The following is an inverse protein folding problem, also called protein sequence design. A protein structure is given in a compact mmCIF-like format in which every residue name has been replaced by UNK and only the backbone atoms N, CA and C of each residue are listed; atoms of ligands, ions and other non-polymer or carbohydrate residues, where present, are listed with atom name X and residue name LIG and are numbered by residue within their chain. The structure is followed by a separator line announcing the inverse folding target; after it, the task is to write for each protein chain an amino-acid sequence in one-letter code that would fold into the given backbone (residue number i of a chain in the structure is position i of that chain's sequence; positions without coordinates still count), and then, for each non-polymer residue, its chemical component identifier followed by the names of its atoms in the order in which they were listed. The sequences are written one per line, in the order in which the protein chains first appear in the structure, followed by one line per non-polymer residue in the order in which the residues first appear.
data_IF_524192352694
#
_entry.id   IF_524192352694
#
_cell.length_a   1.000
_cell.length_b   1.000
_cell.length_c   1.000
_cell.angle_alpha   90.00
_cell.angle_beta   90.00
_cell.angle_gamma   90.00
#
_symmetry.space_group_name_H-M   'P 1'
#
loop_
_entity.id
_entity.type
_entity.pdbx_description
1 polymer ?
#
# COMPACT_ATOMS: atom_id res chain seq x y z
N UNK A 1 20.32 22.41 4.16
CA UNK A 1 19.22 22.31 4.00
C UNK A 1 18.73 20.72 4.38
N UNK A 2 18.10 20.82 5.29
CA UNK A 2 17.08 19.39 5.66
C UNK A 2 15.95 19.58 4.89
N UNK A 3 15.47 18.42 4.14
CA UNK A 3 14.34 18.13 3.52
C UNK A 3 13.41 17.76 4.31
N UNK A 4 13.65 17.33 5.11
CA UNK A 4 12.11 17.09 6.18
C UNK A 4 11.42 18.63 6.50
N UNK A 5 12.50 19.41 6.79
CA UNK A 5 12.13 20.70 7.61
C UNK A 5 11.11 21.52 6.61
N UNK A 6 9.90 22.04 6.90
CA UNK A 6 8.78 22.26 6.35
C UNK A 6 9.26 24.01 6.25
N UNK A 7 9.01 24.49 4.96
CA UNK A 7 9.50 26.23 4.82
C UNK A 7 7.77 26.77 4.15
N UNK A 8 7.68 28.11 4.72
CA UNK A 8 6.19 28.58 3.89
C UNK A 8 5.98 28.53 2.17
N UNK A 9 4.63 28.59 1.80
CA UNK A 9 4.84 28.47 0.38
C UNK A 9 3.42 29.23 0.40
N UNK A 10 3.16 29.93 -0.79
CA UNK A 10 2.12 30.15 -1.61
C UNK A 10 1.17 29.32 -2.51
N UNK A 11 0.36 29.03 -2.17
CA UNK A 11 0.34 27.33 -3.16
C UNK A 11 -0.99 28.15 -3.93
N UNK A 12 -1.86 28.17 -5.64
CA UNK A 12 -2.44 28.43 -5.99
C UNK A 12 -3.05 26.83 -6.25
N UNK A 13 -4.26 26.31 -6.28
CA UNK A 13 -5.20 25.41 -6.90
C UNK A 13 -6.31 26.14 -7.10
N UNK A 14 -6.21 25.45 -8.67
CA UNK A 14 -7.69 25.43 -9.46
C UNK A 14 -8.26 27.05 -9.22
N UNK A 15 -6.85 28.15 -9.11
CA UNK A 15 -7.12 29.43 -8.92
C UNK A 15 -7.68 30.10 -7.64
N UNK A 16 -7.68 29.56 -6.83
CA UNK A 16 -7.77 29.41 -5.26
C UNK A 16 -6.29 29.70 -4.79
N UNK A 17 -6.02 30.78 -4.15
CA UNK A 17 -4.72 30.76 -3.48
C UNK A 17 -4.63 30.56 -1.64
N UNK A 18 -3.48 29.87 -1.17
CA UNK A 18 -3.97 29.55 0.01
C UNK A 18 -1.85 29.93 0.54
N UNK A 19 -2.35 31.08 0.89
CA UNK A 19 -1.16 31.28 1.70
C UNK A 19 -0.36 30.60 2.95
N UNK A 20 0.92 30.90 2.96
CA UNK A 20 2.07 29.67 4.02
C UNK A 20 1.88 28.49 4.37
N UNK A 21 1.25 27.72 3.11
CA UNK A 21 1.20 26.48 3.05
C UNK A 21 2.97 25.91 3.83
N UNK A 22 2.82 24.66 4.99
CA UNK A 22 4.19 24.04 5.41
C UNK A 22 4.69 23.09 4.05
N UNK A 23 5.17 23.37 3.49
CA UNK A 23 6.11 22.81 2.02
C UNK A 23 7.17 21.92 2.21
N UNK A 24 7.63 20.57 2.46
CA UNK A 24 8.18 19.65 2.82
C UNK A 24 8.90 18.37 1.49
N UNK A 25 10.33 17.88 1.33
CA UNK A 25 10.07 17.11 0.78
C UNK A 25 9.61 15.56 1.44
N UNK A 26 9.18 14.55 0.39
CA UNK A 26 8.83 13.08 0.92
C UNK A 26 9.41 12.58 0.26
N UNK A 27 9.23 10.92 0.66
CA UNK A 27 9.65 9.99 -0.04
C UNK A 27 11.35 9.52 0.86
N UNK A 28 10.88 7.85 -0.10
CA UNK A 28 12.83 7.73 0.42
C UNK A 28 13.59 7.47 -1.02
N UNK A 29 13.78 5.98 -1.66
CA UNK A 29 14.10 6.02 -2.92
C UNK A 29 13.33 6.67 -4.24
N UNK A 30 12.19 7.82 -3.99
CA UNK A 30 11.90 8.23 -4.72
C UNK A 30 12.40 9.84 -4.76
N UNK A 31 12.95 9.94 -3.34
CA UNK A 31 13.51 10.99 -3.35
C UNK A 31 14.52 10.99 -3.75
N UNK A 32 15.00 9.89 -3.19
CA UNK A 32 16.93 9.94 -3.32
C UNK A 32 17.35 9.83 -4.98
N UNK A 33 16.75 9.18 -5.89
CA UNK A 33 17.32 8.61 -6.77
C UNK A 33 17.38 9.62 -7.73
N UNK A 34 16.05 10.69 -7.63
CA UNK A 34 15.95 11.66 -8.62
C UNK A 34 16.78 12.96 -8.10
N UNK A 35 17.02 12.39 -6.73
CA UNK A 35 18.17 14.06 -6.49
C UNK A 35 19.24 13.74 -6.51
N UNK A 36 19.43 12.70 -6.04
CA UNK A 36 20.84 11.87 -7.20
C UNK A 36 21.44 12.32 -8.43
N UNK A 37 20.74 12.17 -9.59
CA UNK A 37 20.53 12.41 -10.76
C UNK A 37 20.54 13.77 -10.74
N UNK A 38 20.47 14.68 -10.14
CA UNK A 38 19.63 16.42 -10.39
C UNK A 38 18.68 16.35 -10.45
N UNK A 39 18.06 15.71 -10.87
CA UNK A 39 16.12 15.74 -11.58
C UNK A 39 15.38 16.65 -10.34
N UNK A 40 14.77 17.42 -10.49
CA UNK A 40 13.92 18.37 -9.37
C UNK A 40 12.79 17.85 -9.10
N UNK A 41 12.14 16.82 -9.98
CA UNK A 41 11.32 16.02 -9.91
C UNK A 41 10.80 15.15 -8.93
N UNK A 42 10.62 15.88 -7.50
CA UNK A 42 11.20 15.09 -6.40
C UNK A 42 9.69 15.40 -5.88
N UNK A 43 9.50 14.00 -4.55
CA UNK A 43 8.06 14.06 -4.13
C UNK A 43 8.16 15.60 -2.93
N UNK A 44 6.52 15.37 -2.89
CA UNK A 44 6.22 16.55 -1.90
C UNK A 44 5.62 16.52 -0.96
N UNK A 45 5.33 16.96 0.40
CA UNK A 45 4.64 17.06 1.42
C UNK A 45 4.30 18.31 1.80
N UNK A 46 2.74 18.86 1.46
CA UNK A 46 1.96 20.24 1.33
C UNK A 46 1.60 19.87 2.67
N UNK A 47 1.26 20.69 3.68
CA UNK A 47 0.12 21.10 4.91
C UNK A 47 -0.44 22.68 4.66
N UNK A 48 -1.35 22.34 4.57
CA UNK A 48 -2.22 23.68 4.67
C UNK A 48 -2.27 24.35 6.07
N UNK A 49 -2.48 23.89 7.06
CA UNK A 49 -2.77 24.17 8.28
C UNK A 49 -1.05 24.10 9.17
N UNK A 50 -0.48 23.86 8.69
CA UNK A 50 0.83 24.24 9.43
C UNK A 50 1.28 25.63 9.96
N UNK A 51 1.08 26.72 9.27
CA UNK A 51 1.57 27.84 9.62
C UNK A 51 -0.07 28.71 9.90
N UNK A 52 -1.00 28.50 9.08
CA UNK A 52 -2.13 28.89 9.07
C UNK A 52 -2.88 27.62 9.57
N UNK A 53 -3.83 27.91 10.81
CA UNK A 53 -4.67 26.94 11.72
C UNK A 53 -5.61 26.72 11.02
N UNK A 54 -6.76 25.51 10.96
CA UNK A 54 -7.85 25.86 10.54
C UNK A 54 -8.06 25.72 8.74
N UNK A 55 -6.49 26.11 7.89
CA UNK A 55 -6.78 26.24 6.16
C UNK A 55 -6.62 24.92 5.93
N UNK A 56 -7.14 24.68 4.83
CA UNK A 56 -8.07 23.32 3.91
C UNK A 56 -8.53 23.89 2.84
N UNK A 57 -7.74 22.54 2.40
CA UNK A 57 -7.98 22.67 0.21
C UNK A 57 -8.79 21.23 0.25
N UNK A 58 -10.55 21.95 -0.18
CA UNK A 58 -11.99 20.72 -0.39
C UNK A 58 -11.73 19.95 0.94
N UNK A 59 -11.95 20.37 1.95
CA UNK A 59 -12.04 19.48 3.27
C UNK A 59 -10.85 19.26 3.93
N UNK A 60 -9.55 18.81 3.18
CA UNK A 60 -8.50 18.11 3.36
C UNK A 60 -7.16 18.70 3.95
N UNK A 61 -6.63 18.72 4.98
CA UNK A 61 -5.66 19.44 5.73
C UNK A 61 -3.74 19.17 5.21
N UNK A 62 -3.59 18.23 4.18
CA UNK A 62 -2.42 17.79 3.21
C UNK A 62 -2.70 17.11 2.12
N UNK A 63 -1.79 17.66 1.38
CA UNK A 63 -1.46 16.92 -0.30
C UNK A 63 0.01 16.45 -0.51
N UNK A 64 -0.42 14.94 -0.98
CA UNK A 64 0.72 14.39 -0.99
C UNK A 64 0.97 14.06 -2.38
N UNK A 65 2.12 14.90 -2.93
CA UNK A 65 2.10 14.92 -4.24
C UNK A 65 3.73 13.53 -4.69
N UNK A 66 3.42 12.62 -5.29
CA UNK A 66 4.14 11.26 -5.50
C UNK A 66 4.19 11.70 -6.84
N UNK A 67 5.72 11.46 -7.16
CA UNK A 67 6.54 11.92 -8.48
C UNK A 67 6.63 10.66 -9.31
N UNK A 68 6.00 9.83 -9.33
CA UNK A 68 5.86 8.72 -9.87
C UNK A 68 7.07 7.79 -10.75
N UNK A 69 8.07 8.37 -9.79
CA UNK A 69 9.43 7.69 -10.35
C UNK A 69 9.91 6.57 -10.84
N UNK A 70 8.99 5.48 -9.97
CA UNK A 70 8.72 4.21 -10.54
C UNK A 70 7.77 3.45 -11.07
N UNK A 71 6.57 4.53 -11.73
CA UNK A 71 5.71 4.18 -12.33
C UNK A 71 5.58 4.82 -13.58
N UNK A 72 6.36 4.19 -15.13
CA UNK A 72 6.21 4.85 -16.40
C UNK A 72 4.61 5.46 -16.16
N UNK A 73 3.92 4.60 -16.10
CA UNK A 73 2.27 4.23 -16.39
C UNK A 73 1.68 5.83 -15.94
N UNK A 74 1.65 5.95 -14.68
CA UNK A 74 1.33 7.11 -13.94
C UNK A 74 0.18 6.83 -13.46
N UNK A 75 -0.49 5.83 -13.33
CA UNK A 75 -1.57 5.26 -13.41
C UNK A 75 -1.57 4.20 -12.37
N UNK A 76 -0.43 3.22 -11.69
CA UNK A 76 -0.55 1.79 -10.85
C UNK A 76 -1.41 2.52 -9.52
N UNK A 77 -0.46 3.10 -8.77
CA UNK A 77 -0.99 4.00 -7.55
C UNK A 77 -2.73 4.19 -7.63
N UNK A 78 -2.72 5.05 -8.68
CA UNK A 78 -4.50 5.18 -9.01
C UNK A 78 -5.38 3.82 -9.29
N UNK A 79 -5.03 2.81 -9.81
CA UNK A 79 -5.79 1.78 -10.10
C UNK A 79 -5.75 0.66 -8.83
N UNK A 80 -4.50 0.46 -8.40
CA UNK A 80 -4.19 0.14 -7.23
C UNK A 80 -5.30 0.69 -6.15
N UNK A 81 -5.74 1.65 -5.76
CA UNK A 81 -6.31 2.71 -4.48
C UNK A 81 -7.58 1.99 -5.49
N UNK A 82 -8.16 2.37 -6.41
CA UNK A 82 -9.48 1.73 -6.32
C UNK A 82 -9.99 0.17 -6.71
N UNK A 83 -8.80 -0.34 -6.67
CA UNK A 83 -8.90 -1.96 -6.19
C UNK A 83 -9.40 -1.75 -4.58
N UNK A 84 -7.76 -1.92 -3.85
CA UNK A 84 -8.33 -1.82 -2.49
C UNK A 84 -9.52 -1.30 -1.89
N UNK A 85 -9.66 -0.30 -2.55
CA UNK A 85 -11.13 0.60 -1.53
C UNK A 85 -12.17 -0.54 -1.97
N UNK A 86 -12.34 -1.61 -2.62
CA UNK A 86 -13.44 -2.68 -2.81
C UNK A 86 -13.59 -3.32 -1.76
N UNK A 87 -12.44 -3.38 -0.35
CA UNK A 87 -12.54 -4.54 0.06
C UNK A 87 -11.94 -3.92 1.85
N UNK A 88 -11.26 -2.88 1.55
CA UNK A 88 -10.43 -2.29 2.41
C UNK A 88 -10.52 -1.06 2.20
N UNK A 89 -10.69 -0.02 3.74
CA UNK A 89 -10.06 1.17 4.08
C UNK A 89 -8.84 1.13 3.47
N UNK A 90 -8.57 2.28 2.10
CA UNK A 90 -7.01 2.71 1.25
C UNK A 90 -7.18 3.94 0.84
N UNK A 91 -6.39 4.59 0.55
CA UNK A 91 -6.35 6.30 0.07
C UNK A 91 -7.19 6.57 -1.10
N UNK A 92 -7.66 7.65 -1.31
CA UNK A 92 -7.97 7.86 -2.69
C UNK A 92 -6.31 8.58 -3.34
N UNK A 93 -6.46 8.64 -4.77
CA UNK A 93 -5.54 9.34 -5.44
C UNK A 93 -6.12 10.09 -6.99
N UNK A 94 -5.16 10.53 -6.92
CA UNK A 94 -5.65 11.15 -8.92
C UNK A 94 -4.70 12.11 -9.03
N UNK A 95 -4.31 12.53 -10.54
CA UNK A 95 -3.52 13.21 -11.18
C UNK A 95 -3.13 14.36 -11.14
N UNK A 96 -2.40 15.32 -11.01
CA UNK A 96 -1.97 16.87 -11.00
C UNK A 96 -0.61 17.47 -11.52
N UNK A 97 -1.04 18.33 -11.98
CA UNK A 97 0.01 19.34 -12.33
C UNK A 97 0.78 20.01 -11.77
N UNK A 98 2.10 19.88 -11.61
CA UNK A 98 2.85 20.49 -10.51
C UNK A 98 3.85 21.90 -11.03
N UNK A 99 3.32 23.39 -10.45
CA UNK A 99 3.98 24.61 -11.54
C UNK A 99 4.79 24.98 -10.14
N UNK A 100 6.51 25.25 -9.94
CA UNK A 100 6.69 25.53 -9.34
C UNK A 100 7.28 26.85 -9.91
N UNK A 101 7.05 28.09 -9.30
CA UNK A 101 7.65 29.73 -9.77
C UNK A 101 7.55 29.65 -11.11
N UNK A 102 6.58 29.15 -11.60
CA UNK A 102 5.63 29.54 -12.80
C UNK A 102 5.98 28.59 -13.99
N UNK A 103 7.39 27.60 -13.48
CA UNK A 103 7.97 26.68 -14.49
C UNK A 103 6.88 24.93 -14.15
N UNK A 104 6.32 24.30 -15.02
CA UNK A 104 5.94 22.99 -15.01
C UNK A 104 6.88 22.28 -14.69
N UNK A 105 6.92 21.62 -13.79
CA UNK A 105 7.96 20.65 -12.86
C UNK A 105 7.37 19.35 -13.54
N UNK A 106 5.84 18.77 -13.68
CA UNK A 106 5.76 17.85 -13.90
C UNK A 106 4.39 17.54 -13.64
N UNK A 107 3.95 16.35 -14.33
CA UNK A 107 2.44 15.44 -14.00
C UNK A 107 3.10 14.74 -12.36
N UNK A 108 2.02 14.58 -11.69
CA UNK A 108 2.29 14.23 -10.16
C UNK A 108 1.09 13.38 -9.62
N UNK A 109 1.45 12.45 -8.81
CA UNK A 109 0.25 11.63 -7.80
C UNK A 109 -0.35 12.23 -7.02
N UNK A 110 -1.49 12.83 -6.56
CA UNK A 110 -1.73 13.04 -5.04
C UNK A 110 -2.29 12.04 -4.74
N UNK A 111 -2.20 11.76 -3.49
CA UNK A 111 -2.40 10.84 -2.41
C UNK A 111 -3.04 11.27 -1.01
N UNK A 112 -4.20 10.80 -1.07
CA UNK A 112 -4.82 11.10 0.55
C UNK A 112 -4.34 10.62 1.54
N UNK A 113 -3.59 11.43 2.27
CA UNK A 113 -2.94 11.19 4.04
C UNK A 113 -3.83 10.26 4.99
N UNK A 114 -2.96 9.36 5.36
CA UNK A 114 -3.45 8.13 6.23
C UNK A 114 -3.26 9.27 7.19
N UNK A 115 -4.02 9.86 8.05
CA UNK A 115 -4.30 10.91 9.26
C UNK A 115 -5.46 10.46 9.90
N UNK A 116 -5.42 11.42 11.11
CA UNK A 116 -7.17 11.47 11.67
C UNK A 116 -7.63 11.74 11.00
N UNK A 117 -8.10 12.53 9.86
CA UNK A 117 -9.30 12.86 8.79
C UNK A 117 -9.65 11.71 7.97
N UNK A 118 -8.31 10.79 7.73
CA UNK A 118 -8.72 9.62 6.91
C UNK A 118 -9.53 8.08 7.81
N UNK A 119 -8.84 8.27 9.30
CA UNK A 119 -9.24 7.51 10.29
C UNK A 119 -10.99 7.92 10.83
N UNK A 120 -10.98 9.09 10.81
CA UNK A 120 -12.70 9.50 11.04
C UNK A 120 -13.29 9.35 9.80
N UNK A 121 -12.65 9.26 8.67
CA UNK A 121 -13.79 9.05 7.77
C UNK A 121 -14.26 7.56 7.22
N UNK A 122 -13.22 6.36 7.69
CA UNK A 122 -13.54 5.44 7.41
C UNK A 122 -13.95 4.35 8.72
N UNK A 123 -13.37 4.96 9.92
CA UNK A 123 -14.07 4.36 10.98
C UNK A 123 -14.66 4.99 12.09
N UNK A 124 -15.21 6.06 11.65
CA UNK A 124 -15.95 7.29 12.74
C UNK A 124 -15.66 7.81 13.91
N UNK A 125 -14.31 7.06 13.54
CA UNK A 125 -13.42 7.74 14.90
C UNK A 125 -11.85 7.94 15.00
N UNK A 126 -11.37 8.72 15.55
CA UNK A 126 -10.15 8.95 15.18
C UNK A 126 -8.88 9.20 16.71
N UNK A 127 -9.60 8.82 18.05
CA UNK A 127 -8.64 8.81 19.04
C UNK A 127 -7.84 8.05 18.96
N UNK A 128 -7.67 6.57 18.51
CA UNK A 128 -6.80 5.64 18.86
C UNK A 128 -5.84 5.45 18.37
N UNK A 129 -4.59 4.90 18.81
CA UNK A 129 -3.41 4.29 18.35
C UNK A 129 -3.23 4.49 17.10
N UNK A 130 -2.35 5.43 16.50
CA UNK A 130 -2.02 5.18 14.67
C UNK A 130 -0.39 5.00 15.16
N UNK A 131 0.50 4.29 13.51
CA UNK A 131 1.31 3.57 13.68
C UNK A 131 1.30 3.89 12.18
N UNK A 132 2.26 4.31 11.56
CA UNK A 132 3.01 4.28 10.42
C UNK A 132 4.03 3.39 10.25
N UNK A 133 4.08 2.38 9.70
CA UNK A 133 4.95 1.10 9.70
C UNK A 133 5.86 0.99 8.35
N UNK A 134 7.45 1.56 8.41
CA UNK A 134 7.79 2.22 7.33
C UNK A 134 9.33 2.24 7.63
N UNK A 135 10.20 2.57 6.76
CA UNK A 135 11.51 2.57 6.99
C UNK A 135 11.46 3.90 7.84
N UNK A 136 11.77 4.54 8.64
CA UNK A 136 11.92 5.99 9.52
C UNK A 136 12.83 7.07 8.46
N UNK A 137 14.02 6.18 8.25
CA UNK A 137 15.12 6.81 7.68
C UNK A 137 14.79 6.64 5.92
N UNK A 138 15.47 7.92 5.72
CA UNK A 138 15.92 7.75 3.72
C UNK A 138 16.92 6.95 3.19
N UNK A 139 17.02 6.17 2.82
CA UNK A 139 18.07 5.13 2.23
C UNK A 139 19.58 6.11 1.72
N UNK A 140 19.20 7.35 1.31
CA UNK A 140 20.33 8.29 0.46
C UNK A 140 20.75 8.78 2.21
N UNK A 141 20.53 8.92 3.69
CA UNK A 141 21.08 9.23 4.65
C UNK A 141 21.46 7.91 5.08
N UNK A 142 22.21 7.44 4.64
CA UNK A 142 23.47 6.09 4.93
C UNK A 142 24.15 6.36 6.33
N UNK A 143 24.60 8.02 6.43
CA UNK A 143 26.07 8.24 7.47
C UNK A 143 25.42 7.97 8.92
N UNK A 144 23.94 8.57 9.29
CA UNK A 144 23.02 8.07 10.66
C UNK A 144 22.01 6.78 9.91
N UNK A 145 21.71 6.11 8.87
CA UNK A 145 20.98 5.46 9.05
C UNK A 145 20.89 4.42 10.68
N UNK A 146 19.78 3.98 11.61
CA UNK A 146 19.82 3.86 12.34
C UNK A 146 19.53 1.95 11.78
N UNK A 147 20.57 0.61 12.50
CA UNK A 147 20.22 -0.57 11.78
C UNK A 147 18.91 -1.10 12.21
N UNK A 148 17.82 -0.36 11.69
CA UNK A 148 16.32 -0.26 11.81
C UNK A 148 15.88 -1.85 11.33
N UNK A 149 15.24 -2.31 12.57
CA UNK A 149 14.48 -3.55 12.30
C UNK A 149 13.25 -3.22 11.09
N UNK A 150 13.24 -3.84 10.02
CA UNK A 150 11.73 -3.68 9.26
C UNK A 150 10.68 -3.37 10.12
N UNK A 151 9.05 -2.59 10.44
CA UNK A 151 8.27 -3.29 10.91
C UNK A 151 7.74 -4.38 11.20
N UNK A 152 7.93 -5.85 11.32
CA UNK A 152 7.68 -7.13 11.15
C UNK A 152 7.30 -7.67 12.06
N UNK A 153 6.71 -6.70 13.12
CA UNK A 153 6.00 -7.16 14.20
C UNK A 153 6.82 -8.21 15.25
N UNK A 154 7.80 -8.63 15.29
CA UNK A 154 8.65 -9.41 15.81
C UNK A 154 8.60 -8.72 17.25
N UNK A 155 8.86 -9.79 18.61
CA UNK A 155 8.93 -9.57 19.48
C UNK A 155 10.32 -9.01 19.74
N UNK A 156 10.47 -8.14 20.42
CA UNK A 156 11.90 -7.44 21.07
C UNK A 156 12.13 -7.31 22.05
N UNK A 157 10.58 -7.75 23.19
CA UNK A 157 10.45 -7.17 24.66
C UNK A 157 9.59 -6.05 24.92
N UNK A 158 9.27 -6.58 26.15
CA UNK A 158 8.05 -5.30 27.10
C UNK A 158 8.68 -3.71 26.66
N UNK A 159 9.69 -3.18 26.33
CA UNK A 159 10.34 -1.85 26.28
C UNK A 159 9.71 -1.41 24.89
N UNK A 160 8.80 -0.76 25.02
CA UNK A 160 8.43 0.11 23.83
C UNK A 160 9.89 0.48 23.27
N UNK A 161 10.54 1.18 23.40
CA UNK A 161 11.70 1.99 23.10
C UNK A 161 12.32 0.79 21.89
N UNK A 162 12.39 -0.24 22.24
CA UNK A 162 12.90 -1.13 21.62
C UNK A 162 12.20 -1.06 19.93
N UNK A 163 11.12 0.00 20.17
CA UNK A 163 10.53 -0.42 18.73
C UNK A 163 10.12 1.48 18.21
N UNK A 164 10.87 2.14 18.78
CA UNK A 164 11.06 3.57 18.04
C UNK A 164 11.32 3.41 16.61
N UNK A 165 12.25 2.95 16.34
CA UNK A 165 13.28 2.96 15.03
C UNK A 165 12.64 1.89 14.03
N UNK A 166 11.45 1.28 14.24
CA UNK A 166 10.63 0.14 13.20
C UNK A 166 9.06 1.18 13.03
N UNK A 167 8.48 1.98 13.94
CA UNK A 167 7.71 2.26 13.90
C UNK A 167 7.17 3.58 13.84
N UNK A 168 6.34 4.41 13.33
CA UNK A 168 6.47 5.67 13.70
C UNK A 168 4.60 6.06 14.00
N UNK A 169 5.00 6.63 15.10
CA UNK A 169 3.55 6.97 15.91
C UNK A 169 3.22 8.26 15.24
N UNK A 170 1.75 8.28 14.74
CA UNK A 170 0.81 9.39 14.27
C UNK A 170 -0.06 9.51 15.39
N UNK A 171 -0.66 8.99 16.14
CA UNK A 171 -1.09 9.39 17.80
C UNK A 171 0.13 10.04 18.70
N UNK A 172 -0.97 10.69 19.60
CA UNK A 172 -0.56 11.59 20.73
C UNK A 172 0.01 10.12 22.04
N UNK A 173 -0.34 9.06 22.06
CA UNK A 173 -0.08 7.93 22.71
C UNK A 173 -0.24 6.64 21.89
N UNK A 174 0.12 5.00 22.64
CA UNK A 174 -0.43 3.94 21.87
C UNK A 174 0.76 2.92 21.96
N UNK A 175 1.85 3.27 22.31
CA UNK A 175 3.51 2.59 22.56
C UNK A 175 2.79 1.24 23.22
N UNK A 176 2.22 1.43 24.71
CA UNK A 176 1.84 0.33 25.41
C UNK A 176 1.16 -0.63 24.46
N UNK A 177 -0.38 -0.10 23.69
CA UNK A 177 -1.20 -1.30 22.67
C UNK A 177 -0.05 -1.76 21.64
N UNK A 178 0.85 -1.30 21.41
CA UNK A 178 1.53 -1.66 20.23
C UNK A 178 2.15 -3.08 20.67
N UNK A 179 2.70 -2.65 21.84
CA UNK A 179 3.67 -3.87 22.69
C UNK A 179 2.79 -5.04 23.30
N UNK A 180 1.25 -4.91 23.39
CA UNK A 180 0.74 -5.50 23.72
C UNK A 180 -0.14 -6.28 22.32
N UNK A 181 -0.07 -5.60 21.49
CA UNK A 181 -0.32 -6.62 20.13
C UNK A 181 1.01 -7.30 19.84
N UNK A 182 2.07 -7.28 19.77
CA UNK A 182 3.21 -7.97 19.59
C UNK A 182 3.61 -8.87 20.05
N UNK A 183 2.91 -8.38 21.75
CA UNK A 183 3.44 -9.70 22.36
C UNK A 183 2.24 -11.09 22.71
N UNK A 184 0.65 -10.25 22.13
CA UNK A 184 -0.18 -11.27 21.58
C UNK A 184 0.32 -12.17 20.67
N UNK A 185 0.90 -11.42 19.69
CA UNK A 185 1.29 -12.29 18.46
C UNK A 185 2.01 -13.25 18.56
N UNK A 186 2.94 -12.56 19.24
CA UNK A 186 4.32 -13.69 19.27
C UNK A 186 3.95 -14.75 20.15
N UNK A 187 4.07 -14.36 21.59
CA UNK A 187 3.70 -15.11 22.77
C UNK A 187 2.42 -16.04 23.32
N UNK A 188 1.18 -15.66 22.47
CA UNK A 188 -0.54 -15.98 22.88
C UNK A 188 -1.36 -15.61 21.67
N UNK A 189 -1.12 -16.21 20.56
CA UNK A 189 -1.31 -16.26 19.49
C UNK A 189 -3.00 -16.96 20.02
N UNK A 190 -3.31 -17.81 20.52
CA UNK A 190 -4.87 -18.13 19.95
C UNK A 190 -5.57 -17.14 20.81
N UNK A 191 -5.12 -15.42 21.32
CA UNK A 191 -5.64 -14.58 21.49
C UNK A 191 -5.76 -13.42 20.33
N UNK A 192 -5.10 -13.68 19.27
CA UNK A 192 -5.44 -13.02 18.44
C UNK A 192 -6.11 -12.34 17.77
N UNK A 193 -7.41 -12.51 18.17
CA UNK A 193 -9.16 -12.23 17.74
C UNK A 193 -9.07 -10.73 18.65
N UNK A 194 -8.64 -11.05 20.20
CA UNK A 194 -8.92 -10.02 21.30
C UNK A 194 -8.13 -8.28 20.75
N UNK A 195 -7.10 -8.65 19.84
CA UNK A 195 -5.87 -7.22 20.00
C UNK A 195 -6.15 -6.88 18.31
N UNK A 196 -6.59 -8.05 17.45
CA UNK A 196 -6.34 -7.65 15.95
C UNK A 196 -7.68 -7.93 15.62
N UNK A 197 -8.08 -7.15 14.11
CA UNK A 197 -8.80 -7.36 13.39
C UNK A 197 -8.69 -8.13 12.28
N UNK A 198 -8.64 -9.79 12.44
CA UNK A 198 -7.93 -10.70 11.50
C UNK A 198 -8.22 -10.67 10.32
N UNK A 199 -9.38 -10.44 9.97
CA UNK A 199 -10.29 -10.67 8.65
C UNK A 199 -10.13 -9.82 8.02
N UNK A 200 -9.82 -8.62 7.95
CA UNK A 200 -9.09 -7.19 7.69
C UNK A 200 -8.04 -7.31 7.32
N UNK A 201 -7.03 -8.05 8.28
CA UNK A 201 -5.83 -8.45 7.93
C UNK A 201 -5.45 -9.34 6.65
N UNK A 202 -6.54 -10.43 6.44
CA UNK A 202 -6.11 -11.03 5.91
C UNK A 202 -6.80 -10.91 4.44
N UNK A 203 -7.87 -9.72 4.47
CA UNK A 203 -8.26 -8.98 2.76
C UNK A 203 -7.08 -8.38 2.37
N UNK A 204 -6.10 -7.11 3.55
CA UNK A 204 -5.11 -6.63 3.22
C UNK A 204 -3.72 -7.83 2.48
N UNK A 205 -4.02 -8.82 2.92
CA UNK A 205 -2.94 -9.56 2.76
C UNK A 205 -3.25 -10.50 1.04
N UNK A 206 -4.75 -10.56 1.18
CA UNK A 206 -5.06 -11.05 -0.03
C UNK A 206 -4.99 -10.31 -1.12
N UNK A 207 -5.47 -8.98 -1.07
CA UNK A 207 -5.11 -8.08 -1.94
C UNK A 207 -3.81 -7.47 -2.71
N UNK A 208 -3.04 -7.90 -1.18
CA UNK A 208 -1.80 -7.82 -1.80
C UNK A 208 -0.41 -8.71 -2.96
N UNK A 209 -1.41 -9.54 -2.66
CA UNK A 209 -0.77 -10.54 -3.35
C UNK A 209 -1.55 -10.97 -4.73
N UNK A 210 -2.88 -11.11 -4.67
CA UNK A 210 -3.89 -10.91 -6.00
C UNK A 210 -2.83 -9.84 -6.95
N UNK A 211 -2.75 -8.61 -6.22
CA UNK A 211 -2.18 -7.67 -7.08
C UNK A 211 -0.97 -7.71 -7.45
N UNK A 212 -0.30 -8.54 -6.83
CA UNK A 212 1.68 -8.70 -6.93
C UNK A 212 1.98 -7.35 -6.73
N UNK A 213 1.22 -6.82 -5.73
CA UNK A 213 2.43 -5.83 -4.80
C UNK A 213 3.26 -6.50 -3.71
N UNK A 214 4.40 -6.43 -4.14
CA UNK A 214 5.42 -6.90 -3.36
C UNK A 214 6.73 -5.82 -2.29
N UNK A 215 6.23 -4.49 -2.29
CA UNK A 215 6.45 -3.93 -1.76
C UNK A 215 5.42 -3.83 0.25
N UNK A 216 5.50 -4.97 0.69
CA UNK A 216 4.38 -4.68 1.51
C UNK A 216 4.81 -6.15 2.53
N UNK A 217 4.30 -5.61 3.92
CA UNK A 217 3.99 -6.92 4.99
C UNK A 217 4.35 -7.95 4.32
N UNK A 218 2.79 -8.15 3.81
CA UNK A 218 3.44 -9.90 3.75
C UNK A 218 4.05 -10.73 2.27
N UNK A 219 5.03 -9.93 1.62
CA UNK A 219 5.46 -9.64 0.67
C UNK A 219 7.26 -9.61 0.43
N UNK A 220 7.42 -9.28 -0.46
CA UNK A 220 8.71 -8.88 -0.40
C UNK A 220 9.88 -8.12 0.35
N UNK A 221 9.15 -6.79 0.53
CA UNK A 221 10.06 -5.79 1.29
C UNK A 221 8.70 -5.65 2.61
N UNK A 222 8.95 -5.79 3.66
CA UNK A 222 8.26 -5.70 5.51
C UNK A 222 8.32 -4.18 4.99
N UNK A 223 7.03 -3.49 4.76
CA UNK A 223 6.90 -1.99 5.31
C UNK A 223 5.60 -1.29 4.18
N UNK A 224 5.20 -0.38 4.22
CA UNK A 224 4.30 0.19 3.30
C UNK A 224 2.65 -0.32 4.54
N UNK A 225 2.75 -0.04 5.42
CA UNK A 225 0.75 -0.40 6.44
C UNK A 225 1.35 0.82 7.16
N UNK A 226 -0.48 0.90 7.40
CA UNK A 226 -0.34 1.55 8.79
C UNK A 226 -1.46 0.45 9.88
N UNK A 227 -0.88 0.49 11.28
CA UNK A 227 -1.64 -0.13 11.81
C UNK A 227 -2.49 1.15 13.19
N UNK A 228 -3.84 1.03 12.85
CA UNK A 228 -5.06 1.89 13.60
C UNK A 228 -5.39 0.76 14.74
N UNK A 229 -5.41 1.24 15.75
CA UNK A 229 -6.56 0.60 16.87
C UNK A 229 -7.97 1.53 17.06
N UNK A 230 -8.77 0.72 16.86
CA UNK A 230 -9.87 1.49 16.85
C UNK A 230 -10.72 1.27 18.67
N UNK A 231 -11.90 1.75 18.68
CA UNK A 231 -12.10 1.96 20.41
C UNK A 231 -12.37 0.41 21.40
N UNK A 232 -12.53 -0.28 20.48
CA UNK A 232 -13.11 -2.16 20.74
C UNK A 232 -11.44 -2.62 21.06
N UNK A 233 -10.51 -1.64 20.78
CA UNK A 233 -9.38 -2.58 21.26
C UNK A 233 -8.73 -3.32 19.80
N UNK A 234 -9.24 -3.25 18.78
CA UNK A 234 -8.72 -3.99 17.46
C UNK A 234 -7.86 -3.29 16.69
N UNK A 235 -6.34 -4.02 16.61
CA UNK A 235 -5.72 -2.72 15.18
C UNK A 235 -5.88 -3.25 14.02
N UNK A 236 -5.90 -2.03 12.78
CA UNK A 236 -6.51 -2.55 11.88
C UNK A 236 -5.47 -2.43 10.53
N UNK A 237 -5.00 -3.19 9.72
CA UNK A 237 -3.96 -3.14 9.21
C UNK A 237 -4.78 -2.46 8.24
N UNK A 238 -4.05 -1.18 7.59
CA UNK A 238 -4.47 -0.38 6.19
C UNK A 238 -3.26 -0.22 5.52
N UNK A 239 -3.27 -0.93 4.09
CA UNK A 239 -2.36 -0.70 3.30
C UNK A 239 -1.98 0.72 2.58
N UNK A 240 -0.49 1.20 2.67
CA UNK A 240 -0.20 2.11 1.97
C UNK A 240 0.70 2.56 1.19
N UNK A 241 1.32 3.16 0.24
CA UNK A 241 1.75 3.09 -0.86
C UNK A 241 1.93 2.21 -1.83
N UNK A 242 1.29 2.20 -2.73
CA UNK A 242 0.22 1.15 -3.76
C UNK A 242 0.92 1.18 -4.88
N UNK A 243 1.93 2.25 -5.49
CA UNK A 243 3.08 2.31 -6.81
C UNK A 243 3.50 0.78 -6.99
N UNK A 244 3.92 0.38 -6.21
CA UNK A 244 4.77 -1.08 -6.73
C UNK A 244 3.43 -2.13 -6.80
N UNK A 245 2.39 -1.89 -6.80
CA UNK A 245 1.85 -3.18 -7.23
C UNK A 245 1.71 -3.14 -8.72
N UNK A 246 1.18 -4.34 -9.43
CA UNK A 246 1.28 -5.25 -10.29
C UNK A 246 3.16 -5.44 -10.70
N UNK A 247 3.52 -6.12 -9.78
CA UNK A 247 5.17 -6.58 -9.68
C UNK A 247 5.97 -5.01 -9.88
N UNK A 248 5.51 -4.05 -10.07
CA UNK A 248 5.94 -2.33 -9.79
C UNK A 248 7.31 -2.38 -10.45
N UNK A 249 8.57 -1.52 -9.91
CA UNK A 249 9.73 -1.60 -10.31
C UNK A 249 10.49 -2.76 -9.51
N UNK A 250 10.06 -3.87 -8.64
CA UNK A 250 10.31 -4.79 -8.08
C UNK A 250 10.98 -6.03 -8.94
N UNK A 251 10.19 -5.98 -10.25
CA UNK A 251 10.72 -7.07 -11.44
C UNK A 251 11.95 -6.77 -11.77
N UNK A 252 12.65 -6.15 -11.23
CA UNK A 252 14.47 -5.73 -12.03
C UNK A 252 14.82 -6.48 -10.98
N UNK A 253 14.95 -6.69 -9.45
CA UNK A 253 15.97 -7.03 -8.33
C UNK A 253 15.95 -8.48 -9.23
N UNK A 254 17.73 -8.90 -8.47
CA UNK A 254 18.30 -9.72 -8.86
C UNK A 254 17.79 -10.95 -8.49
N UNK A 255 17.15 -11.57 -7.59
CA UNK A 255 16.39 -12.49 -6.92
C UNK A 255 14.89 -12.86 -7.65
N UNK A 256 14.51 -11.94 -8.46
CA UNK A 256 13.20 -12.00 -9.66
C UNK A 256 14.13 -12.82 -10.81
N UNK A 257 13.71 -13.39 -11.87
CA UNK A 257 13.47 -13.15 -13.03
C UNK A 257 11.92 -12.94 -13.33
N UNK A 258 11.86 -12.39 -14.58
CA UNK A 258 10.65 -12.18 -15.18
C UNK A 258 9.74 -13.46 -14.93
N UNK A 259 9.80 -14.91 -15.45
CA UNK A 259 9.14 -15.58 -15.11
C UNK A 259 8.88 -16.33 -13.78
N UNK A 260 9.64 -15.70 -12.58
CA UNK A 260 8.97 -16.33 -11.47
C UNK A 260 8.26 -15.11 -10.52
N UNK A 261 8.39 -14.16 -11.17
CA UNK A 261 7.93 -12.81 -9.96
C UNK A 261 6.43 -13.12 -9.94
N UNK A 262 5.65 -13.74 -11.43
CA UNK A 262 4.43 -13.72 -11.21
C UNK A 262 3.59 -15.28 -10.64
N UNK A 263 4.90 -15.59 -10.61
CA UNK A 263 4.55 -17.67 -9.70
C UNK A 263 5.19 -16.66 -8.17
N UNK A 264 5.27 -15.72 -7.41
CA UNK A 264 5.30 -15.41 -6.58
C UNK A 264 4.18 -16.59 -5.49
N UNK A 265 4.87 -17.12 -4.22
CA UNK A 265 4.01 -17.98 -3.88
C UNK A 265 2.61 -16.85 -2.89
N UNK A 266 1.56 -17.05 -3.32
CA UNK A 266 0.54 -16.65 -2.46
C UNK A 266 0.29 -17.15 -1.19
N UNK A 267 0.99 -17.77 -0.15
CA UNK A 267 1.15 -18.06 0.84
C UNK A 267 2.20 -17.80 1.90
N UNK A 268 3.33 -17.41 0.69
CA UNK A 268 4.58 -16.81 1.54
C UNK A 268 4.67 -15.80 3.21
N UNK A 269 5.09 -16.55 3.42
CA UNK A 269 5.23 -16.10 5.55
C UNK A 269 6.42 -15.53 5.97
N UNK A 270 7.62 -15.39 4.79
CA UNK A 270 9.01 -15.37 5.28
C UNK A 270 10.11 -16.21 4.29
N UNK A 271 11.27 -15.65 4.44
CA UNK A 271 12.35 -16.27 3.72
C UNK A 271 12.63 -17.50 4.93
N UNK A 272 12.74 -19.06 3.98
CA UNK A 272 13.36 -20.19 4.43
C UNK A 272 14.75 -19.80 5.25
N UNK A 273 14.81 -18.97 5.42
CA UNK A 273 16.49 -18.83 5.43
C UNK A 273 16.20 -17.89 7.03
N UNK A 274 14.65 -17.79 6.95
CA UNK A 274 14.86 -16.29 8.08
C UNK A 274 13.06 -16.78 8.72
N UNK A 275 12.81 -17.54 9.30
CA UNK A 275 12.01 -17.95 9.91
C UNK A 275 11.17 -17.30 11.03
N UNK A 276 10.12 -16.87 11.57
CA UNK A 276 9.37 -16.02 12.12
C UNK A 276 9.71 -14.47 11.85
N UNK A 277 10.49 -14.37 10.28
CA UNK A 277 10.70 -12.92 9.83
C UNK A 277 9.43 -12.11 10.05
N UNK A 278 8.12 -12.99 9.58
CA UNK A 278 7.32 -12.67 9.60
C UNK A 278 5.67 -12.97 10.44
N UNK A 279 6.10 -12.66 11.21
CA UNK A 279 4.96 -13.70 12.27
C UNK A 279 3.83 -13.64 12.49
N UNK A 280 3.44 -12.83 11.99
CA UNK A 280 1.77 -12.38 11.58
C UNK A 280 1.95 -13.35 10.44
N UNK A 281 2.15 -13.25 9.48
CA UNK A 281 1.91 -14.14 8.32
C UNK A 281 2.07 -15.53 8.25
N UNK A 282 3.39 -16.18 8.94
CA UNK A 282 3.55 -16.98 9.16
C UNK A 282 2.35 -17.88 10.39
N UNK A 283 1.99 -17.20 11.34
CA UNK A 283 1.10 -17.41 12.50
C UNK A 283 -0.47 -17.70 11.95
N UNK A 284 -1.06 -16.78 10.80
CA UNK A 284 -2.13 -16.56 10.24
C UNK A 284 -2.35 -17.97 9.42
N UNK A 285 -1.30 -17.94 8.31
CA UNK A 285 -1.54 -19.61 7.44
C UNK A 285 -1.32 -20.94 7.73
N UNK A 286 -0.41 -20.68 9.04
CA UNK A 286 -0.05 -21.99 9.71
C UNK A 286 -1.73 -22.48 10.77
N UNK A 287 -2.70 -20.83 10.59
CA UNK A 287 -4.19 -21.39 11.05
C UNK A 287 -4.60 -21.90 10.03
N UNK A 288 -5.16 -23.30 10.16
CA UNK A 288 -6.14 -23.52 9.17
C UNK A 288 -7.66 -22.96 8.83
N UNK A 289 -7.79 -22.24 9.75
CA UNK A 289 -9.84 -21.61 9.96
C UNK A 289 -8.95 -19.97 8.94
N UNK A 290 -7.72 -19.50 9.39
CA UNK A 290 -7.47 -18.29 8.55
C UNK A 290 -6.86 -18.39 7.48
N UNK A 291 -5.99 -19.32 7.23
CA UNK A 291 -5.58 -20.04 5.93
C UNK A 291 -7.01 -19.68 5.06
N UNK A 292 -7.65 -20.69 5.37
CA UNK A 292 -9.12 -20.79 4.52
C UNK A 292 -9.76 -19.81 3.90
N UNK A 293 -9.79 -18.48 5.17
CA UNK A 293 -10.78 -17.76 5.31
C UNK A 293 -9.88 -16.60 4.26
N UNK A 294 -8.35 -16.38 3.89
CA UNK A 294 -7.41 -15.87 3.01
C UNK A 294 -7.78 -16.69 2.21
N UNK A 295 -7.71 -17.69 1.46
CA UNK A 295 -8.00 -18.60 0.02
C UNK A 295 -9.27 -17.98 -0.37
N UNK A 296 -10.13 -17.72 0.29
CA UNK A 296 -11.72 -17.21 0.26
C UNK A 296 -11.28 -16.14 -0.64
N UNK A 297 -11.07 -14.64 0.29
CA UNK A 297 -10.84 -13.76 -0.24
C UNK A 297 -9.96 -13.61 -1.37
N UNK A 298 -9.02 -14.15 -1.34
CA UNK A 298 -8.10 -14.24 -2.54
C UNK A 298 -9.25 -14.54 -3.82
N UNK A 299 -10.21 -15.74 -4.22
CA UNK A 299 -11.10 -16.18 -4.63
C UNK A 299 -11.73 -15.13 -5.09
N UNK A 300 -12.50 -14.52 -3.93
CA UNK A 300 -13.39 -13.45 -4.34
C UNK A 300 -12.53 -12.22 -5.02
N UNK A 301 -11.94 -11.62 -4.89
CA UNK A 301 -10.54 -10.76 -5.66
C UNK A 301 -10.20 -10.91 -7.06
N UNK A 302 -9.76 -12.56 -7.65
CA UNK A 302 -9.87 -12.81 -8.54
C UNK A 302 -10.90 -12.83 -9.64
N UNK A 303 -12.05 -13.36 -9.00
CA UNK A 303 -13.38 -12.94 -9.69
C UNK A 303 -14.01 -11.56 -9.67
N UNK A 304 -14.21 -10.53 -8.69
CA UNK A 304 -14.66 -9.48 -8.88
C UNK A 304 -14.10 -8.12 -9.49
N UNK A 305 -12.67 -8.33 -8.80
CA UNK A 305 -11.31 -7.57 -9.14
C UNK A 305 -10.66 -7.29 -10.59
N UNK A 306 -10.58 -8.27 -11.57
CA UNK A 306 -9.58 -8.77 -11.77
C UNK A 306 -9.99 -8.67 -13.34
N UNK A 307 -11.19 -7.77 -13.96
CA UNK A 307 -11.99 -8.02 -14.98
C UNK A 307 -10.66 -7.21 -15.93
N UNK A 308 -10.08 -7.77 -16.90
CA UNK A 308 -9.04 -6.88 -17.62
C UNK A 308 -9.97 -5.27 -18.69
N UNK A 309 -10.76 -5.83 -18.52
CA UNK A 309 -11.34 -4.55 -19.70
C UNK A 309 -11.79 -3.41 -19.07
N UNK A 310 -12.35 -3.57 -17.73
CA UNK A 310 -13.01 -2.84 -16.79
C UNK A 310 -11.84 -2.05 -16.62
N UNK A 311 -10.67 -2.48 -16.00
CA UNK A 311 -9.18 -2.17 -15.66
C UNK A 311 -8.74 -1.17 -16.62
N UNK A 312 -8.81 -1.59 -17.84
CA UNK A 312 -8.12 -1.39 -18.80
C UNK A 312 -8.79 0.21 -19.50
N UNK A 313 -9.99 0.14 -19.72
CA UNK A 313 -10.84 1.26 -19.76
C UNK A 313 -10.80 2.62 -19.01
N UNK A 314 -10.67 2.41 -17.63
CA UNK A 314 -10.18 3.06 -16.55
C UNK A 314 -8.25 3.88 -17.21
N UNK A 315 -7.82 2.95 -17.22
CA UNK A 315 -6.24 3.31 -17.45
C UNK A 315 -6.67 4.12 -18.83
N UNK A 316 -7.10 3.73 -19.92
CA UNK A 316 -7.23 4.82 -21.13
C UNK A 316 -7.74 5.95 -21.09
N UNK A 317 -9.11 6.14 -20.00
CA UNK A 317 -9.50 7.66 -19.41
C UNK A 317 -8.19 8.25 -18.79
N UNK A 318 -7.71 7.72 -17.87
CA UNK A 318 -6.82 8.83 -16.90
C UNK A 318 -5.61 8.54 -17.90
N UNK A 319 -4.94 8.02 -18.71
CA UNK A 319 -3.70 8.35 -19.83
C UNK A 319 -4.26 9.71 -20.64
N UNK A 320 -5.93 8.96 -21.32
CA UNK A 320 -5.84 10.38 -22.17
C UNK A 320 -6.35 11.72 -21.59
N UNK A 321 -6.27 11.46 -20.34
CA UNK A 321 -6.71 12.76 -19.78
C UNK A 321 -5.17 13.75 -19.75
N UNK A 322 -4.25 12.38 -19.06
CA UNK A 322 -2.89 13.19 -18.77
C UNK A 322 -1.94 13.43 -19.59
N UNK A 323 -2.05 12.45 -20.97
CA UNK A 323 -1.39 12.64 -21.97
C UNK A 323 -0.92 14.01 -22.03
N UNK A 324 -1.21 15.46 -22.73
CA UNK A 324 -0.38 16.74 -22.65
C UNK A 324 0.60 16.54 -21.89
N UNK A 325 -0.14 16.30 -20.35
CA UNK A 325 0.81 16.73 -19.19
C UNK A 325 1.99 15.43 -19.16
N UNK A 326 1.73 14.55 -19.21
CA UNK A 326 2.79 13.77 -19.09
C UNK A 326 3.43 13.89 -20.48
N UNK A 327 3.17 14.33 -21.45
CA UNK A 327 3.81 14.70 -22.59
C UNK A 327 5.31 15.74 -22.58
N UNK A 328 4.63 16.84 -22.17
CA UNK A 328 5.42 17.58 -21.48
C UNK A 328 6.13 18.08 -20.67
N UNK A 329 6.10 16.86 -19.76
CA UNK A 329 6.62 16.91 -18.56
C UNK A 329 8.25 16.69 -18.90
N UNK A 330 9.47 17.30 -18.69
CA UNK A 330 10.75 17.28 -18.92
C UNK A 330 11.80 16.44 -18.11
N UNK A 331 11.19 16.07 -17.23
CA UNK A 331 11.62 15.79 -15.65
C UNK A 331 11.28 14.10 -15.83
N UNK A 332 10.55 13.59 -16.82
CA UNK A 332 9.87 12.51 -16.39
C UNK A 332 10.88 11.84 -16.85
N UNK A 333 11.41 10.48 -16.25
CA UNK A 333 12.31 9.10 -16.18
C UNK A 333 11.80 8.03 -17.16
N UNK A 334 10.81 8.25 -18.12
CA UNK A 334 10.19 7.64 -19.03
C UNK A 334 10.19 8.28 -20.09
N UNK A 335 10.17 7.63 -21.63
CA UNK A 335 9.30 7.88 -22.73
C UNK A 335 8.18 7.65 -22.83
N UNK A 336 7.52 8.59 -23.81
CA UNK A 336 5.96 8.36 -23.61
C UNK A 336 5.79 7.04 -24.77
N UNK A 337 6.62 6.43 -25.04
CA UNK A 337 6.27 5.14 -25.76
C UNK A 337 6.29 4.12 -24.30
N UNK A 338 6.97 4.25 -23.71
CA UNK A 338 7.04 3.33 -22.54
C UNK A 338 5.83 3.51 -21.69
N UNK A 339 5.26 5.27 -21.24
CA UNK A 339 4.43 5.41 -20.78
C UNK A 339 2.96 4.72 -21.30
N UNK A 340 2.98 4.04 -22.77
CA UNK A 340 1.51 3.33 -23.17
C UNK A 340 2.36 1.86 -22.70
N UNK A 341 3.41 1.67 -23.42
CA UNK A 341 3.92 0.06 -23.55
C UNK A 341 3.52 -0.27 -22.14
N UNK A 342 3.90 0.23 -20.75
CA UNK A 342 4.42 -0.47 -19.65
C UNK A 342 2.56 -0.28 -19.02
N UNK A 343 2.12 -0.55 -19.81
CA UNK A 343 0.19 -1.00 -19.55
C UNK A 343 -0.04 -2.34 -20.15
N UNK A 344 0.03 -2.75 -20.85
CA UNK A 344 0.23 -3.84 -21.63
C UNK A 344 1.22 -4.88 -21.15
N UNK A 345 2.86 -4.58 -20.82
CA UNK A 345 3.81 -5.27 -21.29
C UNK A 345 4.84 -4.77 -20.11
N UNK A 346 5.77 -5.82 -19.24
CA UNK A 346 6.77 -5.41 -18.80
C UNK A 346 7.52 -4.49 -19.11
N UNK A 347 8.46 -3.79 -19.11
CA UNK A 347 9.85 -2.91 -19.50
C UNK A 347 10.49 -2.94 -18.65
N UNK A 348 12.15 -2.81 -19.64
CA UNK A 348 13.34 -3.57 -19.03
C UNK A 348 14.39 -1.61 -19.21
N UNK A 349 14.40 -1.03 -18.15
CA UNK A 349 15.49 -0.03 -18.61
C UNK A 349 16.85 -0.84 -17.88
N UNK A 350 17.75 0.12 -16.61
CA UNK A 350 18.52 -0.32 -15.59
C UNK A 350 17.92 -1.43 -14.75
N UNK A 351 16.14 -1.00 -14.66
CA UNK A 351 15.84 -1.81 -13.63
C UNK A 351 14.42 -2.45 -14.79
N UNK A 352 13.70 -2.89 -14.14
CA UNK A 352 12.77 -3.67 -14.65
C UNK A 352 11.38 -3.21 -14.07
N UNK A 353 10.41 -2.75 -14.97
CA UNK A 353 9.01 -2.77 -14.28
C UNK A 353 7.95 -3.32 -14.99
N UNK A 354 7.06 -3.97 -14.16
CA UNK A 354 5.77 -4.66 -14.40
C UNK A 354 4.64 -4.16 -14.91
N UNK A 355 4.55 -4.28 -16.08
CA UNK A 355 3.27 -4.34 -16.94
C UNK A 355 2.03 -4.45 -16.18
N UNK A 356 0.89 -3.65 -16.36
CA UNK A 356 -0.65 -3.79 -15.24
C UNK A 356 -0.77 -5.16 -16.40
N UNK A 357 -1.43 -5.22 -17.38
CA UNK A 357 -2.00 -5.86 -17.57
C UNK A 357 -1.24 -7.81 -18.18
N UNK A 358 0.12 -7.53 -18.23
CA UNK A 358 0.75 -8.88 -18.13
C UNK A 358 0.48 -9.29 -17.06
N UNK A 359 1.11 -8.24 -15.77
CA UNK A 359 1.08 -9.07 -14.64
C UNK A 359 -0.55 -9.30 -14.09
N UNK A 360 -1.60 -9.09 -14.29
CA UNK A 360 -2.93 -9.65 -14.33
C UNK A 360 -3.36 -10.54 -14.69
N UNK A 361 -2.67 -10.80 -16.33
CA UNK A 361 -2.62 -12.10 -16.69
C UNK A 361 -2.41 -13.21 -16.25
N UNK A 362 -0.60 -13.14 -16.12
CA UNK A 362 -0.11 -14.59 -15.62
C UNK A 362 -0.43 -14.59 -14.58
N UNK A 363 -0.69 -13.41 -13.20
CA UNK A 363 -1.12 -13.48 -11.89
C UNK A 363 -2.29 -14.45 -11.55
N UNK A 364 -3.13 -14.17 -12.23
CA UNK A 364 -4.47 -14.68 -12.10
C UNK A 364 -4.62 -16.15 -12.95
N UNK A 365 -3.88 -16.54 -13.90
CA UNK A 365 -3.46 -17.79 -14.45
C UNK A 365 -2.66 -18.86 -13.44
N UNK A 366 -1.82 -18.08 -12.66
CA UNK A 366 -1.03 -18.70 -11.92
C UNK A 366 -1.96 -19.46 -10.30
N UNK A 367 -2.67 -18.30 -10.01
CA UNK A 367 -3.60 -18.34 -8.70
C UNK A 367 -4.34 -19.18 -8.78
N UNK A 368 -5.22 -19.34 -10.15
CA UNK A 368 -6.30 -20.24 -10.54
C UNK A 368 -5.73 -21.56 -10.63
N UNK A 369 -4.32 -21.89 -10.91
CA UNK A 369 -4.18 -23.36 -11.06
C UNK A 369 -2.96 -23.86 -9.57
N UNK A 370 -3.17 -22.76 -8.78
CA UNK A 370 -2.36 -23.35 -7.54
C UNK A 370 -3.54 -23.90 -6.68
N UNK A 371 -2.47 -25.14 -5.96
CA UNK A 371 -3.91 -26.67 -5.48
C UNK A 371 -4.77 -25.92 -4.56
N UNK A 372 -4.52 -24.85 -3.68
CA UNK A 372 -5.54 -24.01 -2.50
C UNK A 372 -6.27 -23.81 -3.51
N UNK A 373 -6.07 -22.45 -4.15
CA UNK A 373 -7.36 -21.22 -4.76
C UNK A 373 -7.63 -22.05 -5.71
N UNK A 374 -7.60 -23.17 -6.51
CA UNK A 374 -8.51 -24.08 -7.42
C UNK A 374 -9.36 -25.04 -7.10
N UNK A 375 -9.41 -25.33 -6.12
CA UNK A 375 -10.27 -25.63 -5.37
C UNK A 375 -11.71 -25.54 -5.53
N UNK A 376 -12.57 -26.33 -6.08
CA UNK A 376 -14.24 -25.45 -5.78
C UNK A 376 -14.70 -25.63 -4.42
N UNK A 377 -14.88 -24.41 -4.14
CA UNK A 377 -15.58 -24.16 -2.90
C UNK A 377 -16.84 -24.88 -2.83
N UNK A 378 -17.30 -25.11 -1.84
CA UNK A 378 -18.54 -25.87 -1.62
C UNK A 378 -20.09 -24.80 -1.53
N UNK A 379 -20.57 -25.20 -2.46
CA UNK A 379 -22.34 -24.31 -2.97
C UNK A 379 -23.07 -24.34 -1.50
N UNK A 380 -23.24 -23.22 -1.02
CA UNK A 380 -24.30 -23.07 0.15
C UNK A 380 -25.41 -22.57 -0.38
N UNK A 381 -26.26 -23.22 -0.70
CA UNK A 381 -27.92 -22.84 -0.85
C UNK A 381 -29.16 -22.30 0.13
N UNK A 382 -30.17 -22.10 0.10
CA UNK A 382 -31.42 -22.50 0.46
C UNK A 382 -31.24 -22.07 1.91
N UNK A 383 -30.42 -21.37 2.48
CA UNK A 383 -29.66 -21.08 4.00
C UNK A 383 -31.09 -20.55 4.66
N UNK A 384 -31.34 -20.61 5.53
CA UNK A 384 -32.78 -20.36 6.36
C UNK A 384 -32.26 -20.46 7.93
N UNK A 385 -32.60 -19.16 8.72
CA UNK A 385 -32.81 -18.75 10.10
C UNK A 385 -33.56 -18.79 10.53
N UNK A 386 -34.07 -20.05 11.87
CA UNK A 386 -34.91 -20.28 12.26
C UNK A 386 -35.01 -20.19 13.76
N UNK A 387 -35.03 -19.25 14.52
CA UNK A 387 -35.07 -19.56 16.14
C UNK A 387 -32.96 -19.69 16.73
N UNK A 388 -32.89 -19.16 16.21
CA UNK A 388 -30.89 -19.28 15.82
C UNK A 388 -30.48 -20.26 15.66
N UNK A 389 -31.23 -21.17 14.80
CA UNK A 389 -30.37 -22.20 13.95
C UNK A 389 -30.24 -21.68 12.56
N UNK A 390 -29.22 -22.11 11.97
CA UNK A 390 -29.23 -21.66 10.78
C UNK A 390 -28.42 -23.24 10.17
N UNK A 391 -29.34 -23.06 8.99
CA UNK A 391 -29.72 -24.33 7.79
C UNK A 391 -29.36 -23.85 6.32
N UNK A 392 -28.69 -24.69 6.06
CA UNK A 392 -28.42 -24.70 4.84
C UNK A 392 -27.92 -26.07 3.59
N UNK A 393 -28.48 -26.07 2.50
CA UNK A 393 -27.55 -27.39 1.41
C UNK A 393 -26.62 -26.93 1.15
N UNK A 394 -25.55 -28.00 1.43
CA UNK A 394 -24.23 -27.65 0.98
C UNK A 394 -23.82 -29.36 -0.38
N UNK A 395 -23.28 -28.19 -0.91
CA UNK A 395 -22.75 -29.14 -2.18
C UNK A 395 -21.45 -29.04 -2.78
N UNK A 396 -20.85 -30.44 -2.72
CA UNK A 396 -19.43 -30.33 -3.24
C UNK A 396 -18.37 -29.79 -1.96
N UNK A 397 -18.80 -30.95 -0.68
CA UNK A 397 -18.23 -30.62 0.36
C UNK A 397 -17.46 -31.72 0.24
N UNK A 398 -16.42 -31.75 0.11
CA UNK A 398 -15.18 -32.76 0.33
C UNK A 398 -15.25 -33.74 1.15
N UNK A 399 -15.44 -34.66 1.28
CA UNK A 399 -15.94 -35.59 2.26
C UNK A 399 -14.80 -35.94 2.73
#
# INVERSE_FOLDING_TARGET
YNPDERIPATLTLNGTVYDSVGVRYKGNSTFCLPNDDLNPKVPYNIDFNYFIDSQKVLGYKKMKLANAWMDPTYVKQIVSSNIYRNYLPSGESNLIKLYVQGNYLGLYINDESINKQFIKKHFDEKSGPLFKCDNIDRFCDTANAPSAYPPSLIYLGEDSSLYYNSYDMKSDDGWGDLVEFITTLNNNFSQIDSVLNVDRTLWAFAVNQVLLNLDCYNTYYIHNYYLYQTKDGLFQMIPWDLDNTFSGAIMGFDYFNQSNIYEYDPYHDGSPNSPGERPLAEKLFNDPLYRKQYTAHMRTIINEALDTTVIRNQINQLQSLAHNAADSDQWKGFSMAQYYSNVESAIWTSWGFGGIMSTIDARKQYLLSHPEISLVPPLISNVSVNNNLVEANVFNSLS
#
